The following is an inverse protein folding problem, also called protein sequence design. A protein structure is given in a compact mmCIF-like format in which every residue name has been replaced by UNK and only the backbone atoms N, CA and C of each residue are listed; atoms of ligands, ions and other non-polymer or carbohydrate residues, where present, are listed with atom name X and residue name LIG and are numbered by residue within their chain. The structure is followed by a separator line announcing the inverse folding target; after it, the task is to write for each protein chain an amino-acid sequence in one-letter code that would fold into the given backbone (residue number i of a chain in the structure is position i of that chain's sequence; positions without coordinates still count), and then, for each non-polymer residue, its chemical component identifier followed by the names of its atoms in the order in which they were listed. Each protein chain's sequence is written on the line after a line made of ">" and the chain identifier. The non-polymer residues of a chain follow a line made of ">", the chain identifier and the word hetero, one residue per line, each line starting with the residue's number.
data_IF_784993769686
#
_entry.id   IF_784993769686
#
_cell.length_a   1.000
_cell.length_b   1.000
_cell.length_c   1.000
_cell.angle_alpha   90.00
_cell.angle_beta   90.00
_cell.angle_gamma   90.00
#
_symmetry.space_group_name_H-M   'P 1'
#
loop_
_entity.id
_entity.type
_entity.pdbx_description
1 polymer ?
#
# COMPACT_ATOMS: atom_id res chain seq x y z
N UNK A 1 -5.32 19.79 -7.72
CA UNK A 1 -4.38 19.02 -6.56
C UNK A 1 -3.20 19.71 -6.37
N UNK A 2 -2.76 20.17 -5.33
CA UNK A 2 -1.10 20.22 -4.54
C UNK A 2 -0.30 19.97 -5.37
N UNK A 3 0.56 20.08 -5.48
CA UNK A 3 2.40 19.60 -5.83
C UNK A 3 2.62 19.19 -4.52
N UNK A 4 2.81 19.33 -3.53
CA UNK A 4 3.06 18.26 -2.84
C UNK A 4 2.57 16.90 -2.36
N UNK A 5 0.90 16.85 -2.41
CA UNK A 5 0.47 15.86 -2.70
C UNK A 5 0.67 14.58 -3.84
N UNK A 6 1.28 15.34 -4.99
CA UNK A 6 1.08 14.65 -5.75
C UNK A 6 2.76 13.82 -5.65
N UNK A 7 3.77 14.76 -5.45
CA UNK A 7 4.97 14.47 -4.68
C UNK A 7 5.09 13.01 -3.78
N UNK A 8 4.19 13.26 -2.72
CA UNK A 8 4.05 12.40 -1.36
C UNK A 8 3.86 11.01 -2.01
N UNK A 9 2.69 11.26 -2.96
CA UNK A 9 2.08 10.01 -3.44
C UNK A 9 3.01 9.08 -4.27
N UNK A 10 3.69 10.21 -5.04
CA UNK A 10 4.12 9.33 -6.27
C UNK A 10 5.88 8.21 -5.29
N UNK A 11 6.23 9.37 -4.19
CA UNK A 11 7.46 8.39 -3.62
C UNK A 11 7.00 7.54 -3.04
N UNK A 12 5.96 7.13 -2.46
CA UNK A 12 4.95 6.67 -1.82
C UNK A 12 4.83 5.45 -3.03
N UNK A 13 4.48 5.02 -4.12
CA UNK A 13 4.68 4.49 -5.31
C UNK A 13 5.95 3.97 -5.42
N UNK A 14 6.73 4.88 -5.47
CA UNK A 14 8.29 4.44 -5.63
C UNK A 14 8.89 3.79 -4.72
N UNK A 15 8.43 4.16 -3.50
CA UNK A 15 8.98 3.40 -2.76
C UNK A 15 8.29 1.76 -2.16
N UNK A 16 7.20 1.82 -2.71
CA UNK A 16 6.86 0.77 -2.83
C UNK A 16 7.16 -0.50 -4.22
N UNK A 17 7.95 0.25 -4.96
CA UNK A 17 8.84 -0.62 -6.16
C UNK A 17 9.87 -0.07 -5.56
N UNK A 18 10.71 0.32 -5.15
CA UNK A 18 12.14 0.13 -4.48
C UNK A 18 11.99 -0.96 -3.14
N UNK A 19 10.66 -1.66 -2.44
CA UNK A 19 11.02 -2.25 -1.74
C UNK A 19 10.77 -3.81 -1.86
N UNK A 20 10.17 -4.03 -3.55
CA UNK A 20 10.04 -5.25 -4.63
C UNK A 20 11.34 -5.54 -4.86
N UNK A 21 12.20 -4.67 -5.39
CA UNK A 21 13.30 -4.56 -5.74
C UNK A 21 14.30 -4.98 -4.94
N UNK A 22 14.38 -4.42 -3.52
CA UNK A 22 15.14 -4.52 -2.48
C UNK A 22 14.92 -6.18 -2.49
N UNK A 23 13.67 -6.93 -1.87
CA UNK A 23 13.43 -8.35 -1.60
C UNK A 23 13.72 -8.92 -2.85
N UNK A 24 13.85 -8.76 -3.82
CA UNK A 24 14.32 -9.30 -5.28
C UNK A 24 15.83 -9.64 -5.12
N UNK A 25 16.25 -8.43 -4.75
CA UNK A 25 18.05 -8.41 -5.33
C UNK A 25 18.64 -9.00 -3.72
N UNK A 26 18.06 -8.60 -2.24
CA UNK A 26 18.12 -8.97 -0.92
C UNK A 26 18.29 -10.33 -0.86
N UNK A 27 17.53 -11.25 -1.36
CA UNK A 27 17.12 -12.66 -1.47
C UNK A 27 18.20 -13.71 -2.05
N UNK A 28 17.99 -15.18 -1.28
CA UNK A 28 19.19 -15.91 -1.61
C UNK A 28 18.77 -16.16 -3.05
N UNK A 29 19.76 -16.81 -3.78
CA UNK A 29 19.77 -17.13 -4.98
C UNK A 29 18.81 -18.73 -4.98
N UNK A 30 18.32 -18.95 -5.81
CA UNK A 30 17.25 -19.74 -6.26
C UNK A 30 15.96 -19.88 -5.24
N UNK A 31 15.72 -19.26 -4.48
CA UNK A 31 14.52 -18.73 -3.86
C UNK A 31 13.24 -19.13 -4.18
N UNK A 32 12.18 -20.01 -3.96
CA UNK A 32 11.32 -20.07 -4.96
C UNK A 32 10.16 -19.18 -4.61
N UNK A 33 9.61 -18.66 -5.76
CA UNK A 33 8.05 -17.85 -5.87
C UNK A 33 8.92 -16.35 -5.17
N UNK A 34 10.63 -15.97 -5.62
CA UNK A 34 11.05 -14.96 -5.21
C UNK A 34 10.38 -13.93 -5.60
N UNK A 35 9.87 -13.73 -6.93
CA UNK A 35 9.22 -12.23 -7.68
C UNK A 35 7.98 -12.38 -7.09
N UNK A 36 7.22 -13.39 -6.89
CA UNK A 36 5.44 -13.14 -5.95
C UNK A 36 5.73 -12.64 -4.72
N UNK A 37 6.73 -13.16 -3.59
CA UNK A 37 6.90 -12.38 -2.28
C UNK A 37 7.42 -10.82 -2.54
N UNK A 38 8.44 -10.41 -3.29
CA UNK A 38 8.70 -9.34 -3.82
C UNK A 38 7.81 -8.49 -4.13
N UNK A 39 6.61 -8.85 -5.06
CA UNK A 39 5.78 -7.70 -5.53
C UNK A 39 4.92 -7.85 -4.46
N UNK A 40 4.38 -8.87 -3.92
CA UNK A 40 3.38 -8.99 -2.72
C UNK A 40 3.18 -8.18 -1.44
N UNK A 41 5.01 -8.17 -1.26
CA UNK A 41 5.51 -6.92 -0.53
C UNK A 41 5.06 -5.10 -0.86
N UNK A 42 5.81 -4.95 -1.88
CA UNK A 42 5.52 -3.73 -2.53
C UNK A 42 4.18 -3.34 -2.76
N UNK A 43 3.41 -4.09 -3.40
CA UNK A 43 1.94 -3.96 -3.40
C UNK A 43 1.09 -2.79 -2.54
N UNK A 44 1.42 -3.40 -1.74
CA UNK A 44 0.16 -2.38 -0.09
C UNK A 44 0.65 -0.93 -0.36
N UNK A 45 1.76 -0.63 -0.34
CA UNK A 45 2.63 0.90 -0.52
C UNK A 45 1.88 1.47 -2.00
N UNK A 46 2.01 0.88 -3.10
CA UNK A 46 1.86 1.13 -4.53
C UNK A 46 0.00 1.20 -4.30
N UNK A 47 -0.26 0.71 -3.81
CA UNK A 47 -1.84 1.23 -3.78
C UNK A 47 -2.63 1.97 -2.81
N UNK A 48 -1.86 2.36 -1.89
CA UNK A 48 -1.83 3.01 -1.05
C UNK A 48 -1.44 4.71 -1.60
N UNK A 49 -0.32 4.78 -2.82
CA UNK A 49 0.07 5.75 -3.21
C UNK A 49 -1.04 6.39 -4.35
N UNK A 50 -1.47 5.04 -5.51
CA UNK A 50 -2.22 5.25 -6.43
C UNK A 50 -3.60 5.68 -5.38
N UNK A 51 -4.16 4.98 -4.34
CA UNK A 51 -5.17 5.39 -4.12
C UNK A 51 -5.40 6.87 -3.76
N UNK A 52 -4.57 7.39 -2.93
CA UNK A 52 -4.20 8.76 -2.53
C UNK A 52 -4.19 9.75 -4.02
N UNK A 53 -3.36 9.33 -5.02
CA UNK A 53 -3.74 9.87 -6.09
C UNK A 53 -5.08 10.15 -7.08
N UNK A 54 -5.66 8.98 -6.91
CA UNK A 54 -7.29 8.98 -7.07
C UNK A 54 -7.74 9.73 -6.44
N UNK A 55 -8.39 9.79 -5.22
CA UNK A 55 -8.88 10.55 -3.57
C UNK A 55 -8.50 12.12 -3.92
N UNK A 56 -7.44 12.54 -4.37
CA UNK A 56 -7.21 14.23 -4.69
C UNK A 56 -7.24 14.28 -5.79
N UNK A 57 -7.49 13.67 -6.82
CA UNK A 57 -7.56 13.60 -8.21
C UNK A 57 -9.31 14.15 -8.60
N UNK A 58 -10.17 13.66 -7.54
CA UNK A 58 -11.64 13.29 -7.25
C UNK A 58 -12.55 14.09 -6.44
N UNK A 59 -11.20 14.80 -5.92
CA UNK A 59 -12.06 15.52 -4.73
C UNK A 59 -12.56 14.82 -3.64
N UNK A 60 -11.61 13.44 -3.11
CA UNK A 60 -12.05 12.77 -2.01
C UNK A 60 -10.78 12.51 -1.13
N UNK A 61 -10.83 13.55 -0.24
CA UNK A 61 -9.20 13.34 0.53
C UNK A 61 -9.44 11.97 1.52
N UNK A 62 -10.32 11.38 1.65
CA UNK A 62 -10.25 10.46 2.53
C UNK A 62 -9.50 8.99 2.02
N UNK A 63 -9.62 8.81 0.60
CA UNK A 63 -8.84 8.24 -0.06
C UNK A 63 -6.66 8.33 0.02
N UNK A 64 -6.92 9.38 0.27
CA UNK A 64 -5.55 9.61 1.18
C UNK A 64 -5.21 9.80 2.37
N UNK A 65 -6.13 9.79 3.49
CA UNK A 65 -5.93 10.00 4.73
C UNK A 65 -5.89 8.73 5.47
N UNK A 66 -7.16 7.62 5.03
CA UNK A 66 -6.95 6.51 5.66
C UNK A 66 -5.92 5.60 4.98
N UNK A 67 -5.27 5.42 4.09
CA UNK A 67 -4.43 5.14 3.42
C UNK A 67 -2.96 5.59 3.71
N UNK A 68 -2.98 6.47 4.49
CA UNK A 68 -1.94 7.48 4.78
C UNK A 68 -1.72 6.88 6.11
N UNK A 69 -2.45 7.12 6.95
CA UNK A 69 -2.57 6.51 8.25
C UNK A 69 -2.42 4.59 9.05
N UNK A 70 -3.32 4.21 7.85
CA UNK A 70 -2.69 2.51 8.03
C UNK A 70 -1.40 2.03 7.31
N UNK A 71 -0.61 3.37 6.65
CA UNK A 71 0.71 3.11 6.20
C UNK A 71 1.82 3.15 7.10
N UNK A 72 1.61 3.92 8.44
CA UNK A 72 2.69 4.10 9.76
C UNK A 72 3.02 2.56 10.47
N UNK A 73 1.70 1.97 10.43
CA UNK A 73 1.95 0.45 10.98
C UNK A 73 3.00 -0.46 10.03
N UNK A 74 2.35 -0.43 8.59
CA UNK A 74 3.35 -0.91 7.71
C UNK A 74 4.94 -1.03 7.25
N UNK A 75 4.75 0.26 7.63
CA UNK A 75 6.27 1.07 7.25
C UNK A 75 7.50 0.84 9.17
N UNK A 76 6.32 0.35 9.65
CA UNK A 76 7.74 0.10 11.03
C UNK A 76 7.83 -1.07 11.09
N UNK A 77 7.27 -2.08 10.19
CA UNK A 77 8.25 -3.54 9.92
C UNK A 77 9.18 -3.57 9.29
N UNK A 78 9.43 -2.33 8.73
CA UNK A 78 11.40 -2.42 8.01
C UNK A 78 11.98 -0.79 7.95
N UNK A 79 13.00 -1.08 8.58
CA UNK A 79 13.83 0.24 9.02
C UNK A 79 13.87 1.42 7.45
N UNK A 80 13.55 0.35 6.12
CA UNK A 80 14.26 0.62 4.47
C UNK A 80 12.46 1.67 4.87
N UNK A 81 11.86 1.42 5.48
CA UNK A 81 10.42 2.27 5.05
C UNK A 81 10.19 3.60 6.23
N UNK A 82 11.33 3.73 6.85
CA UNK A 82 10.74 5.29 7.57
C UNK A 82 11.06 6.41 6.88
N UNK A 83 12.16 6.24 5.93
CA UNK A 83 11.49 7.28 4.50
C UNK A 83 10.04 7.74 4.25
N UNK A 84 9.77 6.78 4.15
CA UNK A 84 8.05 7.14 3.75
C UNK A 84 7.15 7.41 4.21
N UNK A 85 7.74 7.72 5.98
CA UNK A 85 6.87 8.16 6.91
C UNK A 85 6.54 9.59 6.51
N UNK A 86 7.59 10.51 6.08
CA UNK A 86 7.81 11.93 5.90
C UNK A 86 6.28 12.14 4.56
N UNK A 87 6.53 11.51 3.32
CA UNK A 87 5.27 11.66 2.43
C UNK A 87 3.84 11.57 2.75
N UNK A 88 3.75 10.29 3.65
CA UNK A 88 2.67 9.78 4.36
C UNK A 88 2.07 11.07 5.54
N UNK A 89 2.96 11.66 6.49
CA UNK A 89 2.49 13.35 6.96
C UNK A 89 2.09 13.89 6.38
N UNK A 90 3.03 14.38 5.05
CA UNK A 90 2.29 15.51 4.15
C UNK A 90 0.93 15.07 3.90
N UNK A 91 0.63 13.56 3.19
CA UNK A 91 -0.80 13.31 2.70
C UNK A 91 -1.84 13.25 4.46
N UNK A 92 -1.08 13.29 4.81
CA UNK A 92 -2.46 13.15 5.87
C UNK A 92 -2.85 14.80 6.72
N UNK A 93 -1.72 15.39 6.73
CA UNK A 93 -1.80 16.72 6.62
C UNK A 93 -2.84 17.27 5.78
N UNK A 94 -2.58 17.18 4.74
CA UNK A 94 -3.32 17.72 3.79
C UNK A 94 -4.91 17.58 3.49
N UNK A 95 -4.90 16.80 4.08
CA UNK A 95 -5.89 15.67 3.31
C UNK A 95 -7.18 15.76 4.98
N UNK A 96 -6.41 15.90 6.22
CA UNK A 96 -7.31 16.11 7.32
C UNK A 96 -7.83 18.06 7.12
N UNK A 97 -7.34 18.69 6.37
CA UNK A 97 -7.68 20.00 6.57
C UNK A 97 -9.04 19.54 5.48
N UNK A 98 -9.70 19.08 4.85
CA UNK A 98 -10.75 19.15 4.00
C UNK A 98 -12.38 18.27 4.78
N UNK A 99 -13.11 19.00 3.84
CA UNK A 99 -14.28 18.38 4.99
C UNK A 99 -14.59 16.79 4.43
N UNK A 100 -15.14 15.65 5.08
CA UNK A 100 -15.13 14.95 5.22
C UNK A 100 -16.48 14.40 4.51
N UNK A 101 -16.87 13.14 3.76
CA UNK A 101 -17.82 12.96 3.34
C UNK A 101 -17.87 11.23 4.13
N UNK A 102 -18.47 10.53 5.18
CA UNK A 102 -19.20 9.67 5.90
C UNK A 102 -18.95 8.61 5.32
N UNK A 103 -19.40 8.61 3.86
CA UNK A 103 -19.82 6.94 2.72
C UNK A 103 -18.37 6.95 2.05
N UNK A 104 -17.38 8.21 1.65
CA UNK A 104 -15.97 8.19 1.32
C UNK A 104 -15.26 7.43 2.22
N UNK A 105 -15.52 8.23 3.57
CA UNK A 105 -14.39 7.17 4.74
C UNK A 105 -14.57 5.85 4.72
N UNK A 106 -15.98 5.46 5.14
CA UNK A 106 -16.13 3.99 5.12
C UNK A 106 -15.57 3.57 4.07
N UNK A 107 -15.34 3.59 2.68
CA UNK A 107 -15.45 2.99 1.56
C UNK A 107 -13.46 2.54 2.09
N UNK A 108 -13.05 3.86 1.93
CA UNK A 108 -11.61 4.36 2.34
C UNK A 108 -11.33 3.04 3.64
N UNK A 109 -11.75 3.78 4.88
CA UNK A 109 -11.55 2.96 5.97
C UNK A 109 -11.42 1.42 5.53
N UNK A 110 -12.38 0.83 5.25
CA UNK A 110 -12.19 -0.54 4.61
C UNK A 110 -11.16 -1.43 4.00
N UNK A 111 -11.32 -0.56 2.74
CA UNK A 111 -10.29 -0.72 1.76
C UNK A 111 -8.82 -0.50 2.44
N UNK A 112 -8.68 0.42 2.88
CA UNK A 112 -7.32 0.35 3.79
C UNK A 112 -6.73 -1.06 4.85
N UNK A 113 -7.96 -1.30 5.99
CA UNK A 113 -7.54 -2.25 6.32
C UNK A 113 -7.81 -3.21 5.78
N UNK A 114 -8.40 -3.73 4.75
CA UNK A 114 -7.94 -4.43 4.26
C UNK A 114 -6.48 -5.22 3.54
N UNK A 115 -6.26 -4.05 2.72
CA UNK A 115 -4.92 -4.03 2.30
C UNK A 115 -3.64 -4.07 3.60
N UNK A 116 -3.92 -3.55 4.73
CA UNK A 116 -2.51 -3.63 5.75
C UNK A 116 -2.96 -4.79 6.52
N UNK A 117 -4.66 -5.72 6.45
CA UNK A 117 -4.52 -6.69 6.92
C UNK A 117 -3.31 -7.51 6.24
N UNK A 118 -3.87 -7.88 4.97
CA UNK A 118 -3.45 -8.27 4.18
C UNK A 118 -2.22 -8.63 4.15
N UNK A 119 -1.07 -7.46 4.47
CA UNK A 119 0.19 -7.12 4.42
C UNK A 119 0.80 -8.15 5.91
N UNK A 120 -0.03 -7.80 6.71
CA UNK A 120 0.67 -8.58 8.22
C UNK A 120 0.31 -9.80 8.08
N UNK A 121 -1.08 -10.32 7.56
CA UNK A 121 -1.33 -11.80 7.19
C UNK A 121 0.02 -12.71 6.74
N UNK A 122 0.44 -11.71 5.52
CA UNK A 122 1.55 -12.06 4.37
C UNK A 122 3.02 -11.79 5.48
N UNK A 123 3.08 -11.86 6.57
CA UNK A 123 4.31 -11.51 7.04
C UNK A 123 3.90 -12.65 8.13
N UNK A 124 3.13 -12.04 8.89
CA UNK A 124 2.88 -13.59 9.98
C UNK A 124 2.49 -15.21 9.33
N UNK A 125 1.83 -14.86 8.68
CA UNK A 125 1.47 -16.07 7.70
C UNK A 125 3.02 -16.63 6.66
N UNK A 126 3.66 -17.56 6.48
CA UNK A 126 4.54 -17.70 5.66
C UNK A 126 4.36 -19.18 5.99
N UNK A 127 5.21 -20.25 4.72
CA UNK A 127 5.25 -21.54 5.05
C UNK A 127 6.30 -22.21 4.77
N UNK A 128 7.11 -23.05 5.66
CA UNK A 128 8.01 -22.86 5.53
C UNK A 128 8.59 -24.04 4.08
N UNK A 129 9.24 -23.64 3.62
CA UNK A 129 9.65 -24.33 2.27
C UNK A 129 11.29 -24.63 2.17
N UNK A 130 11.38 -26.13 2.23
CA UNK A 130 12.91 -26.65 2.11
C UNK A 130 13.60 -26.54 0.46
N UNK A 131 14.12 -25.73 -0.05
CA UNK A 131 15.00 -25.69 -1.41
C UNK A 131 16.34 -25.78 -1.74
N UNK A 132 17.03 -25.73 -2.66
CA UNK A 132 18.42 -25.93 -2.87
C UNK A 132 19.05 -24.78 -3.78
N UNK A 133 19.96 -23.98 -3.54
CA UNK A 133 20.62 -23.20 -4.29
C UNK A 133 21.76 -23.72 -5.42
N UNK A 134 21.64 -24.99 -5.42
CA UNK A 134 22.34 -25.59 -6.74
C UNK A 134 24.33 -26.17 -6.29
N UNK A 135 24.33 -24.92 -4.99
CA UNK A 135 25.84 -25.41 -4.07
C UNK A 135 26.17 -25.97 -3.16
N UNK A 136 25.17 -27.02 -2.98
CA UNK A 136 25.71 -27.98 -1.78
C UNK A 136 24.85 -27.77 -0.19
N UNK A 137 23.85 -26.88 -0.74
CA UNK A 137 22.72 -26.24 0.67
C UNK A 137 21.28 -26.72 0.69
N UNK A 138 20.72 -27.47 1.29
CA UNK A 138 19.56 -27.95 2.11
C UNK A 138 19.69 -26.40 2.40
N UNK A 139 18.58 -25.32 1.52
CA UNK A 139 18.48 -24.41 2.54
C UNK A 139 16.78 -23.98 2.64
N UNK A 140 16.71 -24.25 3.96
CA UNK A 140 15.13 -23.67 4.74
C UNK A 140 14.78 -22.31 5.06
N UNK A 141 13.57 -22.05 4.06
CA UNK A 141 13.52 -20.50 4.28
C UNK A 141 11.76 -20.42 4.50
N UNK A 142 11.22 -19.53 4.87
CA UNK A 142 9.88 -19.08 5.12
C UNK A 142 9.74 -18.61 3.26
N UNK A 143 8.49 -18.97 2.90
CA UNK A 143 8.34 -18.76 1.67
C UNK A 143 6.84 -18.01 1.40
N UNK A 144 6.28 -17.55 0.38
CA UNK A 144 5.26 -16.96 0.25
C UNK A 144 4.37 -17.86 -0.87
N UNK A 145 3.52 -18.26 -0.80
CA UNK A 145 2.33 -19.27 -1.42
C UNK A 145 2.19 -18.19 -2.52
N UNK A 146 1.32 -19.07 -3.70
CA UNK A 146 0.59 -18.65 -4.35
C UNK A 146 -0.54 -17.30 -4.31
N UNK A 147 -1.27 -18.24 -3.35
CA UNK A 147 -2.70 -17.45 -2.54
C UNK A 147 -2.81 -16.33 -1.85
N UNK A 148 -1.75 -16.66 -1.24
CA UNK A 148 -1.27 -15.54 -0.01
C UNK A 148 -0.78 -14.58 -0.86
N UNK A 149 0.07 -14.59 -2.22
CA UNK A 149 -0.10 -12.80 -2.53
C UNK A 149 -0.78 -12.79 -3.35
N UNK A 150 -1.77 -13.54 -3.69
CA UNK A 150 -2.79 -13.26 -4.70
C UNK A 150 -4.15 -12.62 -3.66
N UNK A 151 -4.24 -12.73 -2.46
CA UNK A 151 -5.14 -11.91 -1.56
C UNK A 151 -4.66 -10.55 -1.46
N UNK A 152 -3.21 -10.45 -1.80
CA UNK A 152 -2.79 -8.77 -1.08
C UNK A 152 -3.14 -8.24 -2.55
N UNK A 153 -2.87 -8.46 -3.93
CA UNK A 153 -3.33 -8.23 -5.13
C UNK A 153 -4.33 -7.79 -4.92
N UNK A 154 -5.44 -8.81 -4.56
CA UNK A 154 -7.27 -8.48 -4.58
C UNK A 154 -7.76 -7.68 -3.66
N UNK A 155 -6.48 -7.48 -2.09
CA UNK A 155 -7.11 -6.68 -1.46
C UNK A 155 -6.52 -4.92 -2.10
N UNK A 156 -5.49 -4.71 -2.74
CA UNK A 156 -4.81 -3.39 -3.15
C UNK A 156 -6.29 -3.56 -4.09
N UNK A 157 -6.41 -4.08 -5.06
CA UNK A 157 -7.54 -3.66 -6.17
C UNK A 157 -8.47 -3.14 -5.61
N UNK A 158 -8.93 -3.84 -4.43
CA UNK A 158 -9.95 -3.28 -4.07
C UNK A 158 -10.01 -1.90 -3.45
N UNK A 159 -9.11 -1.13 -3.06
CA UNK A 159 -8.67 -0.10 -2.18
C UNK A 159 -8.75 0.83 -3.54
N UNK A 160 -8.06 0.43 -4.82
CA UNK A 160 -7.77 1.22 -6.19
C UNK A 160 -8.83 1.28 -6.49
N UNK A 161 -9.82 0.67 -6.41
CA UNK A 161 -11.65 0.07 -6.99
C UNK A 161 -12.53 0.92 -6.45
N UNK A 162 -12.14 0.88 -5.40
CA UNK A 162 -12.98 1.84 -4.32
C UNK A 162 -13.01 3.42 -4.50
N UNK A 163 -11.59 3.78 -4.82
CA UNK A 163 -11.18 4.79 -4.46
C UNK A 163 -11.33 5.77 -6.14
N UNK A 164 -11.46 4.45 -7.19
CA UNK A 164 -11.78 5.28 -8.86
C UNK A 164 -13.31 4.91 -9.12
N UNK A 165 -14.20 3.94 -8.49
CA UNK A 165 -15.94 4.10 -8.58
C UNK A 165 -16.88 4.69 -7.44
N UNK A 166 -15.78 5.27 -6.65
CA UNK A 166 -16.85 6.32 -5.83
C UNK A 166 -16.94 7.40 -6.35
N UNK A 167 -18.28 7.81 -6.32
CA UNK A 167 -18.60 8.72 -7.32
C UNK A 167 -17.82 10.17 -6.84
N UNK A 168 -17.02 11.28 -7.63
CA UNK A 168 -16.59 12.15 -7.07
C UNK A 168 -17.54 13.45 -6.55
N UNK A 169 -17.25 13.71 -5.97
CA UNK A 169 -17.96 15.43 -4.96
C UNK A 169 -18.29 16.46 -5.52
N UNK A 170 -19.14 16.53 -6.02
CA UNK A 170 -19.54 17.85 -6.71
C UNK A 170 -19.37 19.17 -5.87
N UNK A 171 -18.69 20.10 -6.49
CA UNK A 171 -18.43 21.64 -5.67
C UNK A 171 -19.92 22.09 -5.80
N UNK A 172 -20.55 21.60 -5.09
CA UNK A 172 -21.89 22.11 -4.28
C UNK A 172 -21.57 23.67 -3.96
N UNK A 173 -21.53 24.94 -4.77
CA UNK A 173 -21.47 26.19 -4.27
C UNK A 173 -22.20 25.95 -2.85
N UNK A 174 -21.29 27.01 -1.91
CA UNK A 174 -21.97 27.38 -0.23
C UNK A 174 -23.23 27.67 -0.65
N UNK A 175 -24.23 27.69 0.18
CA UNK A 175 -25.50 28.25 0.50
C UNK A 175 -25.18 28.98 1.24
N UNK A 176 -25.77 30.30 0.64
CA UNK A 176 -25.28 31.76 1.42
C UNK A 176 -26.36 31.88 2.45
N UNK A 177 -26.33 31.52 3.55
CA UNK A 177 -27.12 31.52 4.53
C UNK A 177 -26.67 32.68 5.41
#
# INVERSE_FOLDING_TARGET
>A
MPKSVFVSALLIMLGGVGFMVIVLFGSSPGKPNLFLGAVSFGVPFVAVGVSALIGFKQNKPMYAVVPALIMWPMVAVTFFGLPLLIPAVILFTKAITEPIDKRTAWGSITGSLMVMASFFYSILHQDPAAWSDGKFQNTSSNIRSFSESMIIFFCALVLIGAAWFDPARSESSPSTV
#
